data_IF_418667196822
#
_entry.id   IF_418667196822
#
_cell.length_a   1.000
_cell.length_b   1.000
_cell.length_c   1.000
_cell.angle_alpha   90.00
_cell.angle_beta   90.00
_cell.angle_gamma   90.00
#
_symmetry.space_group_name_H-M   'P 1'
#
loop_
_entity.id
_entity.type
_entity.pdbx_description
1 polymer ?
#
# COMPACT_ATOMS: atom_id res chain seq x y z
N UNK A 1 -30.50 -13.23 -46.74
CA UNK A 1 -29.16 -13.53 -46.23
C UNK A 1 -29.43 -13.59 -44.92
N UNK A 2 -29.29 -14.38 -44.45
CA UNK A 2 -29.52 -15.36 -42.59
C UNK A 2 -28.24 -14.34 -41.70
N UNK A 3 -28.10 -13.73 -40.93
CA UNK A 3 -27.43 -13.14 -40.15
C UNK A 3 -27.14 -14.35 -38.96
N UNK A 4 -25.63 -14.49 -39.24
CA UNK A 4 -25.20 -15.72 -38.35
C UNK A 4 -25.05 -15.03 -36.85
N UNK A 5 -25.05 -15.40 -35.48
CA UNK A 5 -25.16 -14.46 -34.24
C UNK A 5 -23.55 -15.22 -34.24
N UNK A 6 -22.46 -13.94 -33.79
CA UNK A 6 -21.43 -14.47 -33.05
C UNK A 6 -21.27 -14.85 -32.05
N UNK A 7 -20.79 -15.76 -31.75
CA UNK A 7 -20.28 -16.81 -30.87
C UNK A 7 -19.93 -15.64 -29.58
N UNK A 8 -20.52 -15.01 -28.70
CA UNK A 8 -19.21 -14.01 -27.56
C UNK A 8 -18.81 -15.75 -27.06
N UNK A 9 -17.57 -15.27 -27.00
CA UNK A 9 -16.78 -16.75 -26.18
C UNK A 9 -16.78 -16.23 -24.54
N UNK A 10 -18.00 -17.09 -23.52
CA UNK A 10 -18.14 -16.94 -22.56
C UNK A 10 -16.76 -17.61 -22.00
N UNK A 11 -15.75 -17.16 -21.34
CA UNK A 11 -15.21 -17.89 -20.68
C UNK A 11 -15.69 -18.64 -19.57
N UNK A 12 -15.19 -20.03 -19.72
CA UNK A 12 -15.44 -21.07 -18.97
C UNK A 12 -15.26 -20.72 -17.67
N UNK A 13 -16.43 -20.55 -16.49
CA UNK A 13 -16.04 -20.49 -15.11
C UNK A 13 -16.08 -21.77 -15.00
N UNK A 14 -14.83 -22.27 -14.50
CA UNK A 14 -14.73 -23.68 -13.95
C UNK A 14 -14.93 -23.68 -12.71
N UNK A 15 -16.37 -23.52 -12.00
CA UNK A 15 -16.36 -23.51 -10.97
C UNK A 15 -15.40 -23.02 -9.79
N UNK A 16 -14.83 -22.11 -10.03
CA UNK A 16 -14.14 -20.85 -8.77
C UNK A 16 -14.91 -19.95 -8.67
N UNK A 17 -14.60 -19.72 -7.32
CA UNK A 17 -15.55 -18.60 -6.70
C UNK A 17 -14.37 -17.32 -7.14
N UNK A 18 -13.32 -17.82 -6.56
CA UNK A 18 -12.50 -16.30 -7.11
C UNK A 18 -11.69 -16.18 -7.94
N UNK A 19 -11.01 -15.38 -8.34
CA UNK A 19 -10.04 -14.79 -9.50
C UNK A 19 -8.78 -15.33 -8.58
N UNK A 20 -8.14 -14.78 -7.42
CA UNK A 20 -7.13 -14.52 -6.75
C UNK A 20 -7.28 -14.76 -5.10
N UNK A 21 -6.39 -15.83 -4.58
CA UNK A 21 -6.08 -15.84 -3.22
C UNK A 21 -4.71 -14.80 -2.65
N UNK A 22 -5.52 -13.87 -1.66
CA UNK A 22 -3.76 -12.96 -1.14
C UNK A 22 -3.71 -14.00 0.07
N UNK A 23 -2.71 -14.46 0.02
CA UNK A 23 -1.50 -15.24 1.11
C UNK A 23 -0.50 -14.25 1.46
N UNK A 24 -0.45 -13.86 3.20
CA UNK A 24 0.36 -12.92 3.88
C UNK A 24 0.22 -12.93 4.86
N UNK A 25 1.83 -12.07 5.66
CA UNK A 25 1.26 -11.75 7.26
C UNK A 25 0.69 -10.00 7.42
N UNK A 26 -0.44 -10.24 7.74
CA UNK A 26 -1.06 -9.45 8.56
C UNK A 26 -0.24 -7.98 9.16
N UNK A 27 0.14 -8.41 10.37
CA UNK A 27 1.26 -7.60 10.76
C UNK A 27 1.83 -6.82 9.96
N UNK A 28 2.71 -7.17 9.14
CA UNK A 28 3.42 -6.71 8.03
C UNK A 28 3.07 -5.79 7.14
N UNK A 29 1.89 -6.19 6.55
CA UNK A 29 1.36 -5.50 5.36
C UNK A 29 -0.18 -5.59 4.93
N UNK A 30 -0.69 -5.98 6.14
CA UNK A 30 -2.71 -5.86 5.72
C UNK A 30 -2.65 -4.70 5.65
N UNK A 31 -2.53 -3.29 6.65
CA UNK A 31 -3.09 -1.76 6.40
C UNK A 31 -2.19 -1.47 5.06
N UNK A 32 -1.28 -1.76 4.32
CA UNK A 32 -0.37 -1.27 3.96
C UNK A 32 -0.57 -1.96 2.41
N UNK A 33 0.73 -2.37 1.75
CA UNK A 33 0.53 -2.73 0.49
C UNK A 33 -0.85 -4.25 -0.03
N UNK A 34 -1.02 -5.05 1.47
CA UNK A 34 -2.34 -5.83 0.69
C UNK A 34 -3.81 -5.28 0.71
N UNK A 35 -3.62 -4.05 1.72
CA UNK A 35 -5.17 -3.80 0.93
C UNK A 35 -5.28 -3.01 -0.09
N UNK A 36 -3.90 -2.59 -0.39
CA UNK A 36 -3.68 -1.84 -1.74
C UNK A 36 -3.76 -2.49 -2.64
N UNK A 37 -2.96 -3.52 -3.04
CA UNK A 37 -3.31 -4.65 -3.85
C UNK A 37 -4.99 -5.22 -4.08
N UNK A 38 -5.59 -5.75 -2.61
CA UNK A 38 -6.67 -6.37 -2.96
C UNK A 38 -7.92 -4.97 -3.48
N UNK A 39 -7.57 -3.70 -3.37
CA UNK A 39 -8.32 -2.37 -4.14
C UNK A 39 -8.12 -3.17 -5.29
N UNK A 40 -6.99 -2.82 -6.21
CA UNK A 40 -6.42 -2.72 -7.26
C UNK A 40 -7.19 -3.84 -7.99
N UNK A 41 -6.95 -5.03 -7.38
CA UNK A 41 -7.74 -6.12 -8.06
C UNK A 41 -9.04 -6.06 -8.14
N UNK A 42 -9.86 -5.45 -7.15
CA UNK A 42 -11.52 -5.44 -7.24
C UNK A 42 -11.67 -4.24 -8.27
N UNK A 43 -10.82 -3.01 -8.43
CA UNK A 43 -10.92 -2.07 -9.37
C UNK A 43 -10.78 -2.38 -10.88
N UNK A 44 -10.08 -3.62 -10.98
CA UNK A 44 -9.95 -4.20 -11.95
C UNK A 44 -10.79 -5.20 -12.48
N UNK A 45 -11.75 -5.03 -11.62
CA UNK A 45 -12.94 -6.28 -11.83
C UNK A 45 -12.69 -8.11 -11.59
N UNK A 46 -11.41 -7.74 -11.37
CA UNK A 46 -11.10 -9.22 -10.05
C UNK A 46 -11.54 -9.60 -9.27
N UNK A 47 -11.96 -10.76 -8.99
CA UNK A 47 -12.41 -11.27 -7.63
C UNK A 47 -11.23 -11.27 -6.70
N UNK A 48 -10.80 -10.93 -5.90
CA UNK A 48 -9.80 -11.38 -4.82
C UNK A 48 -10.54 -11.77 -3.68
N UNK A 49 -9.98 -12.64 -2.87
CA UNK A 49 -10.13 -13.53 -1.46
C UNK A 49 -9.36 -12.75 -0.63
N UNK A 50 -9.37 -12.00 0.14
CA UNK A 50 -8.34 -11.38 1.67
C UNK A 50 -8.43 -12.35 2.52
N UNK A 51 -7.35 -13.17 2.90
CA UNK A 51 -7.66 -13.67 4.71
C UNK A 51 -7.81 -12.49 5.12
N UNK A 52 -8.38 -12.87 6.70
CA UNK A 52 -8.21 -12.51 7.69
C UNK A 52 -7.88 -12.44 8.56
N UNK A 53 -6.44 -12.33 9.33
CA UNK A 53 -5.52 -12.86 9.74
C UNK A 53 -5.72 -12.55 11.43
N UNK A 54 -7.13 -12.02 11.51
CA UNK A 54 -8.20 -12.29 12.30
C UNK A 54 -9.29 -12.78 12.52
N UNK A 55 -9.73 -13.50 11.76
CA UNK A 55 -10.91 -14.36 11.52
C UNK A 55 -10.69 -16.01 12.13
N UNK A 56 -10.85 -16.17 13.43
CA UNK A 56 -10.87 -17.18 14.42
C UNK A 56 -9.49 -18.10 15.12
N UNK A 57 -8.68 -17.08 15.82
CA UNK A 57 -7.87 -18.04 16.90
C UNK A 57 -8.11 -19.92 16.62
N UNK A 58 -7.39 -20.74 15.61
CA UNK A 58 -6.89 -21.77 16.00
C UNK A 58 -5.77 -21.87 15.53
N UNK A 59 -4.83 -23.27 15.99
CA UNK A 59 -3.90 -23.85 15.35
C UNK A 59 -3.65 -24.04 13.69
N UNK A 60 -4.96 -24.05 13.10
CA UNK A 60 -4.86 -25.02 12.17
C UNK A 60 -5.73 -23.91 10.93
N UNK A 61 -5.45 -24.23 9.85
CA UNK A 61 -6.44 -23.80 8.80
C UNK A 61 -7.72 -23.85 8.79
N UNK A 62 -8.44 -22.84 8.95
CA UNK A 62 -10.03 -23.01 8.96
C UNK A 62 -10.59 -23.78 7.28
N UNK A 63 -11.65 -24.51 7.77
CA UNK A 63 -12.57 -25.13 6.43
C UNK A 63 -12.78 -24.47 5.46
N UNK A 64 -12.86 -22.99 5.95
CA UNK A 64 -13.40 -21.73 5.23
C UNK A 64 -12.39 -21.37 4.41
N UNK A 65 -11.30 -21.30 4.94
CA UNK A 65 -9.87 -21.11 4.56
C UNK A 65 -9.43 -21.73 3.07
N UNK A 66 -9.06 -22.96 3.52
CA UNK A 66 -8.77 -24.36 2.46
C UNK A 66 -10.14 -23.64 1.04
N UNK A 67 -11.21 -24.00 1.37
CA UNK A 67 -12.53 -23.81 0.83
C UNK A 67 -12.12 -22.60 0.09
N UNK A 68 -11.90 -21.24 0.28
CA UNK A 68 -11.44 -20.42 -0.25
C UNK A 68 -9.98 -20.45 -1.55
N UNK A 69 -9.18 -20.96 -1.05
CA UNK A 69 -7.82 -21.34 -1.80
C UNK A 69 -8.48 -22.20 -2.83
N UNK A 70 -8.82 -23.56 -2.76
CA UNK A 70 -9.64 -24.45 -3.72
C UNK A 70 -10.46 -23.86 -5.00
N UNK A 71 -11.14 -22.97 -4.78
CA UNK A 71 -12.31 -22.27 -5.14
C UNK A 71 -11.37 -20.44 -5.90
N UNK A 72 -9.81 -20.37 -5.37
CA UNK A 72 -9.23 -19.58 -6.25
C UNK A 72 -8.43 -20.11 -7.23
N UNK A 73 -7.98 -19.58 -8.67
CA UNK A 73 -7.85 -19.89 -9.16
C UNK A 73 -6.28 -19.68 -9.67
N UNK A 74 -5.82 -18.20 -8.98
CA UNK A 74 -4.13 -18.20 -8.24
C UNK A 74 -4.24 -17.79 -7.28
N UNK A 75 -3.19 -18.43 -6.59
CA UNK A 75 -2.98 -17.73 -4.97
C UNK A 75 -1.52 -16.64 -4.96
N UNK A 76 -1.64 -15.17 -4.99
CA UNK A 76 -0.56 -14.40 -4.25
C UNK A 76 -0.28 -14.50 -3.17
N UNK A 77 1.57 -14.75 -2.95
CA UNK A 77 2.03 -14.93 -1.67
C UNK A 77 2.74 -14.07 -1.37
N UNK A 78 2.60 -13.09 -0.66
CA UNK A 78 3.32 -11.86 -0.16
C UNK A 78 3.99 -11.99 0.49
N UNK A 79 5.09 -12.70 0.48
CA UNK A 79 6.64 -12.93 1.33
C UNK A 79 7.42 -11.55 1.86
N UNK A 80 6.83 -11.33 3.21
CA UNK A 80 7.58 -9.89 3.83
C UNK A 80 8.46 -10.75 5.12
N UNK A 81 9.19 -9.56 5.91
CA UNK A 81 10.43 -9.88 7.04
C UNK A 81 9.94 -11.24 7.89
N UNK A 82 8.41 -11.01 8.35
CA UNK A 82 8.13 -11.52 9.83
C UNK A 82 7.14 -12.77 9.08
N UNK A 83 7.03 -13.08 7.74
CA UNK A 83 6.19 -14.21 6.93
C UNK A 83 6.27 -15.78 7.86
N UNK A 84 7.68 -16.10 7.97
CA UNK A 84 8.32 -17.17 8.31
C UNK A 84 7.68 -17.18 10.19
N UNK A 85 7.64 -16.41 10.53
CA UNK A 85 7.03 -16.09 12.15
C UNK A 85 5.68 -16.42 12.22
N UNK A 86 4.69 -16.85 11.24
CA UNK A 86 3.33 -17.25 11.62
C UNK A 86 3.27 -18.52 10.95
N UNK A 87 3.27 -19.70 11.98
CA UNK A 87 3.20 -20.97 11.43
C UNK A 87 1.35 -21.04 11.02
N UNK A 88 0.79 -20.03 11.26
CA UNK A 88 -0.45 -20.29 10.18
C UNK A 88 -0.04 -19.54 8.53
N UNK A 89 0.78 -18.50 8.19
CA UNK A 89 0.69 -18.52 7.29
C UNK A 89 2.07 -19.78 6.79
N UNK A 90 2.77 -20.14 7.33
CA UNK A 90 3.57 -21.70 6.47
C UNK A 90 2.38 -22.65 6.40
N UNK A 91 1.38 -22.74 7.57
CA UNK A 91 0.36 -23.95 7.00
C UNK A 91 -0.38 -23.48 5.72
N UNK A 92 -0.64 -22.51 5.71
CA UNK A 92 -1.44 -21.81 4.23
C UNK A 92 -0.58 -22.03 3.16
N UNK A 93 0.66 -22.09 2.68
CA UNK A 93 1.75 -21.88 2.22
C UNK A 93 1.85 -23.47 1.88
N UNK A 94 1.57 -24.47 2.57
CA UNK A 94 1.87 -25.49 2.01
C UNK A 94 0.33 -26.28 1.51
N UNK A 95 -0.32 -25.87 2.14
CA UNK A 95 -2.11 -26.03 1.52
C UNK A 95 -1.94 -25.67 0.14
N UNK A 96 -1.76 -24.24 -0.34
CA UNK A 96 -1.25 -23.45 -1.55
C UNK A 96 -0.47 -24.34 -2.29
N UNK A 97 0.39 -24.68 -1.88
CA UNK A 97 1.58 -25.69 -2.71
C UNK A 97 0.97 -26.84 -3.07
N UNK A 98 0.20 -27.50 -2.17
CA UNK A 98 -0.40 -29.33 -2.43
C UNK A 98 -1.55 -28.53 -3.80
N UNK A 99 -2.36 -27.53 -3.69
CA UNK A 99 -3.16 -27.16 -4.87
C UNK A 99 -2.50 -26.35 -5.94
N UNK A 100 -1.05 -26.33 -6.28
CA UNK A 100 -0.88 -26.01 -7.34
C UNK A 100 0.29 -26.83 -7.91
N UNK A 101 0.60 -28.49 -7.24
CA UNK A 101 1.12 -29.28 -8.10
C UNK A 101 -0.18 -30.30 -7.66
N UNK A 102 -1.13 -30.29 -7.86
CA UNK A 102 -2.10 -30.80 -8.18
C UNK A 102 -2.80 -31.24 -9.59
N UNK A 103 -2.73 -32.37 -10.03
CA UNK A 103 -2.88 -32.69 -11.50
C UNK A 103 -4.81 -32.27 -12.24
N UNK A 104 -5.60 -31.90 -10.62
CA UNK A 104 -6.87 -32.08 -10.74
C UNK A 104 -7.67 -30.93 -11.25
N UNK A 105 -6.77 -29.28 -10.74
CA UNK A 105 -7.71 -28.35 -10.80
C UNK A 105 -5.79 -27.65 -11.52
N UNK A 106 -6.03 -26.43 -12.06
CA UNK A 106 -4.78 -25.63 -12.41
C UNK A 106 -4.95 -24.66 -11.50
N UNK A 107 -4.25 -24.68 -10.58
CA UNK A 107 -3.94 -23.49 -9.05
C UNK A 107 -2.58 -22.87 -9.93
N UNK A 108 -3.10 -21.60 -10.20
CA UNK A 108 -1.71 -20.43 -10.13
C UNK A 108 -1.24 -20.12 -8.76
N UNK A 109 0.55 -20.31 -8.43
CA UNK A 109 0.78 -18.89 -7.33
C UNK A 109 1.59 -17.95 -8.26
N UNK A 110 1.78 -17.08 -7.89
CA UNK A 110 2.24 -15.50 -8.10
C UNK A 110 2.95 -15.20 -6.64
N UNK A 111 4.80 -15.57 -6.52
CA UNK A 111 5.28 -15.30 -5.11
C UNK A 111 6.23 -13.52 -5.47
N UNK A 112 4.94 -12.60 -4.75
CA UNK A 112 5.81 -11.21 -4.45
C UNK A 112 6.89 -11.55 -2.93
N UNK A 113 8.01 -10.75 -3.34
CA UNK A 113 8.99 -10.57 -2.24
C UNK A 113 8.94 -9.08 -1.81
N UNK A 114 8.29 -8.86 -0.88
CA UNK A 114 7.66 -7.46 -0.63
C UNK A 114 8.89 -6.91 0.67
N UNK A 115 9.69 -6.50 0.43
CA UNK A 115 11.12 -5.95 1.02
C UNK A 115 11.80 -7.01 1.29
N UNK A 116 11.51 -8.43 0.51
CA UNK A 116 12.68 -9.42 1.20
C UNK A 116 13.52 -9.51 0.02
N UNK A 117 14.45 -10.06 -0.31
CA UNK A 117 15.01 -11.32 -1.43
C UNK A 117 14.77 -12.55 -1.33
N UNK A 118 14.36 -13.08 -2.92
CA UNK A 118 14.12 -14.13 -2.73
C UNK A 118 14.50 -15.39 -2.65
N UNK A 119 16.37 -15.04 -2.24
CA UNK A 119 17.56 -16.00 -1.67
C UNK A 119 16.87 -16.34 0.13
N UNK A 120 16.46 -15.58 0.48
CA UNK A 120 15.41 -16.20 1.87
C UNK A 120 14.87 -16.61 1.71
N UNK A 121 13.57 -16.30 0.98
CA UNK A 121 12.58 -17.26 0.94
C UNK A 121 12.88 -19.04 0.23
N UNK A 122 14.25 -18.81 -0.64
CA UNK A 122 15.14 -19.92 -0.86
C UNK A 122 15.64 -20.18 -0.16
N UNK A 123 16.11 -20.22 1.23
CA UNK A 123 16.11 -20.49 2.42
C UNK A 123 18.40 -20.38 2.04
N UNK A 124 18.71 -19.85 1.14
CA UNK A 124 19.85 -18.93 0.49
C UNK A 124 20.62 -18.40 1.59
N UNK A 125 20.77 -18.50 2.91
CA UNK A 125 21.32 -17.22 3.89
C UNK A 125 23.14 -17.02 3.56
N UNK A 126 23.02 -16.20 4.12
CA UNK A 126 24.10 -15.16 4.06
C UNK A 126 24.54 -14.92 5.32
N UNK A 127 25.57 -15.11 6.24
CA UNK A 127 25.98 -14.65 7.56
C UNK A 127 26.24 -13.27 8.17
N UNK A 128 26.04 -12.44 6.95
CA UNK A 128 26.24 -11.20 7.45
C UNK A 128 25.00 -10.30 6.89
N UNK A 129 24.00 -10.31 6.31
CA UNK A 129 22.57 -10.00 6.47
C UNK A 129 21.83 -9.98 8.02
N UNK A 130 21.32 -9.68 8.58
CA UNK A 130 20.53 -9.89 9.34
C UNK A 130 18.87 -9.98 9.64
N UNK A 131 18.51 -9.76 8.41
CA UNK A 131 17.21 -9.74 7.35
C UNK A 131 17.20 -11.51 7.61
N UNK A 132 18.15 -11.88 7.10
CA UNK A 132 18.48 -13.45 6.56
C UNK A 132 18.40 -14.13 7.75
N UNK A 133 19.18 -13.84 8.41
CA UNK A 133 19.22 -14.25 9.73
C UNK A 133 18.33 -14.20 10.92
N UNK A 134 17.38 -13.36 10.96
CA UNK A 134 16.17 -13.27 11.67
C UNK A 134 15.27 -13.84 10.82
N UNK A 135 15.00 -14.26 9.74
CA UNK A 135 14.01 -14.95 8.99
C UNK A 135 14.34 -16.62 9.05
N UNK A 136 15.77 -17.18 9.01
CA UNK A 136 15.80 -18.53 9.52
C UNK A 136 15.80 -18.44 11.25
N UNK A 137 16.26 -17.48 12.20
CA UNK A 137 15.86 -18.03 13.24
C UNK A 137 14.57 -18.20 13.61
N UNK A 138 13.63 -16.89 13.16
CA UNK A 138 11.94 -17.25 13.46
C UNK A 138 11.47 -18.98 12.62
N UNK A 139 11.73 -18.96 11.61
CA UNK A 139 12.10 -20.84 11.36
C UNK A 139 12.16 -21.71 12.13
N UNK A 140 13.60 -21.67 12.33
CA UNK A 140 14.50 -22.83 13.32
C UNK A 140 13.27 -22.65 14.69
N UNK A 141 12.70 -21.35 14.97
CA UNK A 141 12.44 -21.17 16.36
C UNK A 141 11.09 -22.24 16.57
N UNK A 142 10.34 -22.64 14.91
CA UNK A 142 9.34 -23.68 14.97
C UNK A 142 9.56 -25.14 15.43
N UNK A 143 10.69 -25.48 15.35
CA UNK A 143 11.29 -26.96 15.66
C UNK A 143 10.79 -28.07 16.53
N UNK A 144 11.17 -26.57 18.13
CA UNK A 144 10.40 -26.64 19.34
C UNK A 144 9.50 -26.83 19.50
N UNK A 145 8.37 -25.97 19.05
CA UNK A 145 6.79 -25.89 18.82
C UNK A 145 6.27 -27.15 18.11
N UNK A 146 6.57 -27.38 16.93
CA UNK A 146 6.26 -28.62 15.88
C UNK A 146 6.58 -29.63 15.31
N UNK A 147 8.50 -29.64 15.76
CA UNK A 147 8.85 -30.89 15.45
C UNK A 147 9.64 -30.49 14.14
N UNK A 148 10.67 -30.85 14.21
CA UNK A 148 11.54 -31.27 12.67
C UNK A 148 10.52 -32.23 11.06
N UNK A 149 10.01 -32.44 11.79
CA UNK A 149 8.81 -33.12 10.48
C UNK A 149 7.95 -32.14 9.58
N UNK A 150 7.38 -31.33 10.68
CA UNK A 150 6.99 -30.21 9.98
C UNK A 150 7.67 -29.18 9.84
N UNK A 151 8.66 -28.92 10.27
CA UNK A 151 9.75 -28.01 10.20
C UNK A 151 10.17 -28.00 8.28
N UNK A 152 10.70 -29.35 8.22
CA UNK A 152 10.85 -29.75 6.80
C UNK A 152 10.39 -29.61 6.00
N UNK A 153 8.70 -29.81 6.01
CA UNK A 153 7.89 -30.18 5.10
C UNK A 153 7.52 -27.89 4.72
N UNK A 154 7.79 -27.53 5.64
CA UNK A 154 7.63 -26.06 5.70
C UNK A 154 8.60 -25.07 4.61
N UNK A 155 9.82 -25.79 4.72
CA UNK A 155 11.14 -25.45 4.19
C UNK A 155 11.13 -25.67 2.72
N UNK A 156 10.54 -27.33 2.79
CA UNK A 156 10.43 -27.33 1.15
C UNK A 156 9.77 -26.87 0.35
N UNK A 157 8.32 -26.53 0.93
CA UNK A 157 7.07 -25.43 0.26
C UNK A 157 7.79 -24.03 -0.18
N UNK A 158 8.48 -23.60 1.29
CA UNK A 158 9.05 -22.05 0.96
C UNK A 158 10.23 -21.91 -0.29
N UNK A 159 10.74 -23.28 -0.20
CA UNK A 159 12.06 -23.10 -1.48
C UNK A 159 10.79 -23.26 -3.09
N UNK A 160 10.08 -24.48 -2.67
CA UNK A 160 8.84 -24.70 -3.91
C UNK A 160 8.86 -23.19 -4.54
N UNK A 161 7.51 -22.61 -3.38
CA UNK A 161 7.61 -21.45 -4.08
C UNK A 161 8.46 -20.30 -4.27
N UNK A 162 8.97 -19.81 -3.44
CA UNK A 162 10.60 -19.17 -4.08
C UNK A 162 11.71 -19.19 -5.14
N UNK A 163 11.27 -20.47 -5.85
CA UNK A 163 11.84 -21.64 -7.04
C UNK A 163 10.95 -20.42 -7.89
N UNK A 164 9.26 -20.43 -7.81
CA UNK A 164 8.23 -19.72 -9.17
C UNK A 164 8.86 -18.35 -8.83
N UNK A 165 8.41 -18.10 -10.72
CA UNK A 165 8.73 -17.17 -11.00
C UNK A 165 7.99 -16.06 -10.40
N UNK A 166 8.57 -14.80 -9.70
CA UNK A 166 7.70 -13.77 -9.27
C UNK A 166 8.60 -12.48 -8.90
N UNK A 167 7.81 -11.63 -8.21
CA UNK A 167 7.57 -10.03 -8.25
C UNK A 167 9.05 -9.38 -7.05
N UNK A 168 9.95 -9.36 -6.97
CA UNK A 168 10.33 -8.99 -6.01
C UNK A 168 10.17 -7.22 -6.20
N UNK A 169 10.18 -6.64 -4.90
CA UNK A 169 10.49 -5.31 -4.09
C UNK A 169 10.83 -5.05 -3.08
N UNK A 170 11.87 -3.50 -3.11
CA UNK A 170 12.02 -3.05 -4.22
C UNK A 170 13.09 -3.80 -5.35
N UNK A 171 13.09 -3.08 -6.34
CA UNK A 171 14.09 -3.60 -7.70
C UNK A 171 13.56 -3.11 -8.96
N UNK A 172 14.59 -2.14 -9.38
CA UNK A 172 15.15 -1.15 -10.62
C UNK A 172 14.01 -0.60 -11.41
N UNK A 173 12.82 -2.38 -11.95
CA UNK A 173 11.62 -2.28 -12.08
C UNK A 173 10.18 -1.28 -12.01
N UNK A 174 10.65 -1.01 -10.39
CA UNK A 174 9.61 -0.82 -9.62
C UNK A 174 10.25 0.33 -8.86
N UNK A 175 9.96 1.54 -9.33
CA UNK A 175 10.64 2.64 -8.78
C UNK A 175 9.48 3.01 -7.45
N UNK A 176 8.77 2.35 -7.82
CA UNK A 176 7.11 2.70 -6.52
C UNK A 176 6.17 1.51 -6.18
N UNK A 177 5.56 1.51 -4.81
CA UNK A 177 4.92 -0.03 -4.47
C UNK A 177 3.39 0.38 -5.74
N UNK A 178 3.33 1.63 -6.63
CA UNK A 178 2.31 1.35 -7.44
C UNK A 178 2.37 0.35 -9.04
N UNK A 179 3.19 1.15 -8.87
CA UNK A 179 3.90 0.36 -10.24
C UNK A 179 3.83 -1.29 -10.04
N UNK A 180 4.54 -1.49 -9.03
CA UNK A 180 5.00 -3.04 -8.73
C UNK A 180 3.33 -3.70 -8.38
N UNK A 181 2.37 -3.08 -8.16
CA UNK A 181 1.20 -3.32 -7.90
C UNK A 181 0.09 -3.33 -9.64
N UNK A 182 0.29 -2.93 -10.21
CA UNK A 182 -0.03 -2.54 -11.38
C UNK A 182 0.28 -3.76 -12.70
N UNK A 183 1.52 -4.09 -12.34
CA UNK A 183 2.05 -5.12 -12.90
C UNK A 183 1.28 -6.87 -12.31
N UNK A 184 1.65 -6.93 -11.13
CA UNK A 184 0.52 -7.86 -9.99
C UNK A 184 -0.83 -7.89 -11.22
N UNK A 185 -1.44 -6.96 -10.51
CA UNK A 185 -2.50 -6.81 -11.28
C UNK A 185 -2.89 -7.27 -12.99
N UNK A 186 -1.97 -6.82 -13.45
CA UNK A 186 -2.33 -7.36 -14.71
C UNK A 186 -1.72 -9.03 -15.15
N UNK A 187 -0.44 -9.22 -14.58
CA UNK A 187 -0.40 -10.87 -14.27
C UNK A 187 -1.03 -11.88 -13.98
N UNK A 188 -2.18 -11.16 -12.56
CA UNK A 188 -3.32 -12.06 -12.35
C UNK A 188 -4.22 -12.12 -13.74
N UNK A 189 -4.73 -10.73 -13.91
CA UNK A 189 -5.49 -11.04 -15.46
C UNK A 189 -4.97 -11.93 -16.04
N UNK A 190 -3.62 -11.91 -16.72
CA UNK A 190 -3.50 -12.65 -17.52
C UNK A 190 -3.30 -14.30 -17.45
N UNK A 191 -3.37 -14.96 -15.85
CA UNK A 191 -3.20 -15.86 -15.53
C UNK A 191 -4.42 -16.41 -15.67
N UNK A 192 -5.47 -15.48 -14.91
CA UNK A 192 -6.98 -15.99 -15.02
C UNK A 192 -7.51 -15.91 -16.18
N UNK A 193 -7.12 -15.33 -17.76
CA UNK A 193 -7.55 -15.06 -19.13
C UNK A 193 -8.57 -14.00 -19.05
N UNK A 194 -8.40 -12.78 -18.30
CA UNK A 194 -9.18 -11.72 -18.17
C UNK A 194 -8.13 -10.71 -18.39
N UNK A 195 -8.41 -10.13 -19.73
CA UNK A 195 -7.38 -8.75 -20.30
C UNK A 195 -7.96 -7.52 -19.82
N UNK A 196 -7.01 -7.29 -19.27
CA UNK A 196 -7.21 -6.00 -18.28
C UNK A 196 -6.46 -4.60 -19.07
N UNK A 197 -7.31 -4.10 -19.99
CA UNK A 197 -7.16 -3.61 -21.31
C UNK A 197 -6.41 -1.81 -20.66
N UNK A 198 -7.33 -1.53 -19.49
CA UNK A 198 -6.76 -0.27 -19.05
C UNK A 198 -5.58 -0.34 -17.96
N UNK A 199 -4.58 0.19 -17.44
CA UNK A 199 -4.07 0.01 -16.27
C UNK A 199 -5.53 0.23 -15.54
N UNK A 200 -5.08 -0.72 -14.11
CA UNK A 200 -5.90 -0.05 -12.92
C UNK A 200 -5.26 1.04 -12.74
N UNK A 201 -5.83 2.59 -13.15
CA UNK A 201 -5.00 3.84 -12.51
C UNK A 201 -5.50 3.53 -11.25
N UNK A 202 -4.07 2.95 -10.31
CA UNK A 202 -4.71 3.40 -8.72
C UNK A 202 -4.82 4.48 -8.37
N UNK A 203 -5.29 5.26 -8.41
CA UNK A 203 -6.04 6.53 -7.96
C UNK A 203 -5.74 6.55 -6.56
N UNK A 204 -5.23 7.22 -5.43
CA UNK A 204 -5.32 7.52 -4.42
C UNK A 204 -6.74 8.54 -4.75
N UNK A 205 -7.78 7.85 -3.92
CA UNK A 205 -9.05 8.62 -3.99
C UNK A 205 -8.72 10.18 -3.28
N UNK A 206 -7.84 10.24 -1.98
CA UNK A 206 -7.33 10.62 -1.06
C UNK A 206 -5.84 10.90 -0.66
N UNK A 207 -5.11 11.91 -1.17
CA UNK A 207 -3.66 12.32 -0.91
C UNK A 207 -3.78 12.93 0.67
N UNK A 208 -3.13 12.50 1.84
CA UNK A 208 -2.94 12.95 3.47
C UNK A 208 -1.80 14.18 3.29
N UNK A 209 -1.80 15.21 3.55
CA UNK A 209 -0.85 16.08 3.63
C UNK A 209 -0.61 16.78 4.72
N UNK A 210 0.51 16.31 5.79
CA UNK A 210 0.64 16.12 7.20
C UNK A 210 1.63 16.77 7.56
N UNK A 211 2.03 17.05 8.53
CA UNK A 211 3.39 17.13 9.65
C UNK A 211 3.26 16.07 10.78
N UNK A 212 3.89 14.91 10.54
CA UNK A 212 3.86 14.15 11.69
C UNK A 212 4.14 14.39 13.21
N UNK A 213 5.26 15.20 13.04
CA UNK A 213 5.31 15.57 14.48
C UNK A 213 3.78 16.12 15.07
N UNK A 214 3.32 17.00 14.75
CA UNK A 214 2.12 17.79 15.16
C UNK A 214 1.05 16.75 16.09
N UNK A 215 1.10 15.95 14.83
CA UNK A 215 -0.46 14.99 14.90
C UNK A 215 0.07 14.07 15.22
N UNK A 216 -0.20 13.56 16.46
CA UNK A 216 -0.36 12.64 17.49
C UNK A 216 -0.88 11.34 17.17
N UNK A 217 -0.39 10.92 16.71
CA UNK A 217 -0.03 9.31 15.63
C UNK A 217 -1.44 8.52 15.59
N UNK A 218 -2.62 9.38 16.44
CA UNK A 218 -3.63 8.91 16.44
C UNK A 218 -4.93 9.44 15.40
N UNK A 219 -4.90 10.74 14.86
CA UNK A 219 -5.47 11.35 13.91
C UNK A 219 -5.48 11.52 12.52
N UNK A 220 -4.11 10.78 12.46
CA UNK A 220 -4.01 10.60 10.81
C UNK A 220 -4.20 8.83 10.60
N UNK A 221 -3.85 8.36 11.62
CA UNK A 221 -4.00 6.96 11.28
C UNK A 221 -5.63 6.82 11.85
N UNK A 222 -6.25 7.31 12.55
CA UNK A 222 -7.81 7.68 12.50
C UNK A 222 -8.93 7.56 11.45
N UNK A 223 -8.13 9.02 10.97
CA UNK A 223 -8.57 9.18 9.11
C UNK A 223 -8.15 8.07 8.28
N UNK A 224 -6.71 7.82 8.19
CA UNK A 224 -6.63 6.69 7.22
C UNK A 224 -7.39 5.49 7.16
N UNK A 225 -7.90 5.32 8.24
CA UNK A 225 -8.76 3.83 8.59
C UNK A 225 -9.91 3.99 8.10
N UNK A 226 -10.92 5.64 8.60
CA UNK A 226 -11.86 5.71 8.26
C UNK A 226 -12.35 5.85 6.68
N UNK A 227 -10.85 6.38 6.10
CA UNK A 227 -11.48 6.21 4.88
C UNK A 227 -10.95 4.77 4.17
N UNK A 228 -10.21 4.24 4.63
CA UNK A 228 -9.98 2.80 4.05
C UNK A 228 -11.61 1.91 4.45
N UNK A 229 -11.95 2.19 5.55
CA UNK A 229 -13.22 1.52 5.92
C UNK A 229 -14.56 2.49 5.30
N UNK A 230 -14.35 3.52 4.62
CA UNK A 230 -15.61 3.80 3.82
C UNK A 230 -15.06 3.36 2.41
N UNK A 231 -13.88 2.43 2.24
CA UNK A 231 -13.48 1.96 0.72
C UNK A 231 -13.03 3.18 -0.64
N UNK A 232 -12.11 4.01 0.08
CA UNK A 232 -11.31 5.06 -0.33
C UNK A 232 -10.05 4.88 0.10
N UNK A 233 -9.22 5.10 -0.91
CA UNK A 233 -7.69 4.53 -0.90
C UNK A 233 -6.71 5.67 -1.07
N UNK A 234 -6.76 5.97 0.61
CA UNK A 234 -5.74 7.37 1.02
C UNK A 234 -4.03 6.98 0.70
N UNK A 235 -3.60 7.96 0.46
CA UNK A 235 -1.98 8.10 -0.08
C UNK A 235 -1.86 8.85 1.55
N UNK A 236 -0.74 8.75 2.73
CA UNK A 236 -0.04 8.72 3.06
C UNK A 236 1.42 9.54 2.97
N UNK A 237 1.47 10.82 2.65
CA UNK A 237 2.69 11.63 3.00
C UNK A 237 3.30 11.24 3.63
N UNK A 238 4.35 10.03 3.95
CA UNK A 238 5.38 9.98 5.35
C UNK A 238 6.62 10.31 4.94
N UNK A 239 7.60 10.30 5.87
CA UNK A 239 8.91 11.06 5.40
C UNK A 239 9.77 9.81 5.36
N UNK A 240 9.83 9.54 3.91
CA UNK A 240 10.89 8.38 3.43
C UNK A 240 11.53 9.02 2.63
N UNK A 241 13.46 9.24 3.36
CA UNK A 241 14.45 10.28 2.49
C UNK A 241 14.75 9.31 1.30
N UNK A 242 14.16 7.86 1.30
CA UNK A 242 14.78 6.54 0.13
C UNK A 242 13.98 6.50 -1.39
N UNK A 243 12.87 7.22 -1.64
CA UNK A 243 11.94 6.69 -2.30
C UNK A 243 11.87 7.87 -3.54
N UNK A 244 13.19 7.99 -4.18
CA UNK A 244 13.59 8.80 -5.31
C UNK A 244 13.62 7.78 -6.67
N UNK A 245 13.05 7.94 -7.50
CA UNK A 245 13.09 7.27 -8.93
C UNK A 245 14.58 7.40 -9.70
N UNK A 246 14.88 7.29 -10.35
CA UNK A 246 16.08 7.38 -11.67
C UNK A 246 16.01 8.59 -12.57
N UNK A 247 14.99 9.12 -12.51
CA UNK A 247 14.07 10.61 -13.27
C UNK A 247 13.94 11.77 -11.75
N UNK A 248 14.45 11.03 -10.59
CA UNK A 248 14.65 12.18 -9.23
C UNK A 248 13.07 12.65 -8.93
N UNK A 249 12.19 11.94 -9.51
CA UNK A 249 10.32 12.41 -8.97
C UNK A 249 10.31 11.42 -7.46
N UNK A 250 9.90 11.63 -6.55
CA UNK A 250 8.90 11.49 -5.59
C UNK A 250 8.02 10.61 -5.47
N UNK A 251 7.74 9.80 -4.76
CA UNK A 251 6.51 8.99 -5.01
C UNK A 251 5.07 10.04 -4.89
N UNK A 252 5.65 11.14 -3.18
CA UNK A 252 4.68 12.04 -3.00
C UNK A 252 3.98 12.93 -4.55
N UNK A 253 4.97 13.55 -5.37
CA UNK A 253 4.91 14.31 -6.56
C UNK A 253 3.91 13.27 -7.23
N UNK A 254 4.33 12.16 -7.61
CA UNK A 254 3.51 10.89 -8.68
C UNK A 254 2.19 11.04 -7.85
N UNK A 255 1.95 11.05 -6.87
CA UNK A 255 0.77 10.65 -6.04
C UNK A 255 -0.30 11.95 -6.11
N UNK A 256 0.22 13.19 -6.33
CA UNK A 256 -0.59 14.14 -6.40
C UNK A 256 -1.01 14.08 -7.83
N UNK A 257 -0.24 13.75 -9.05
CA UNK A 257 -0.91 13.89 -10.12
C UNK A 257 -2.06 12.23 -10.48
N UNK A 258 -1.84 11.17 -9.33
CA UNK A 258 -2.89 10.41 -9.47
C UNK A 258 -3.97 10.06 -8.29
N UNK A 259 -3.96 11.43 -7.59
CA UNK A 259 -5.23 11.68 -6.93
C UNK A 259 -6.48 12.36 -7.08
N UNK A 260 -7.17 11.76 -6.43
CA UNK A 260 -8.61 12.57 -7.24
C UNK A 260 -8.31 13.75 -6.09
N UNK A 261 -8.75 13.93 -4.82
CA UNK A 261 -8.42 14.87 -3.70
C UNK A 261 -7.63 14.85 -2.70
N UNK A 262 -7.15 15.68 -2.18
CA UNK A 262 -5.87 15.53 -1.46
C UNK A 262 -6.82 16.25 0.33
N UNK A 263 -6.32 15.99 1.02
CA UNK A 263 -6.97 16.47 2.51
C UNK A 263 -5.87 17.50 2.91
N UNK A 264 -5.00 18.58 3.08
CA UNK A 264 -4.32 19.08 3.69
C UNK A 264 -4.57 19.03 5.02
N UNK A 265 -3.94 18.98 6.30
CA UNK A 265 -4.31 19.05 7.97
C UNK A 265 -3.27 19.80 8.08
N UNK A 266 -4.00 21.51 8.43
CA UNK A 266 -2.64 22.74 8.71
C UNK A 266 -3.01 22.37 10.07
N UNK A 267 -2.01 21.91 11.18
CA UNK A 267 -1.67 21.92 12.08
C UNK A 267 -0.35 22.78 12.76
N UNK A 268 0.06 23.19 14.15
CA UNK A 268 0.89 24.39 14.92
C UNK A 268 1.88 24.06 14.50
N UNK A 269 2.52 23.09 13.79
CA UNK A 269 3.83 23.22 12.84
C UNK A 269 3.80 23.09 11.79
N UNK A 270 3.14 22.95 10.69
CA UNK A 270 2.93 22.59 9.15
C UNK A 270 3.94 23.36 8.72
N UNK A 271 4.11 24.92 8.47
CA UNK A 271 4.67 25.70 8.01
C UNK A 271 6.09 25.82 8.55
N UNK A 272 6.39 24.52 9.59
CA UNK A 272 7.89 24.62 9.51
C UNK A 272 8.22 23.64 8.93
N UNK A 273 7.66 22.82 8.27
CA UNK A 273 8.24 21.39 7.68
C UNK A 273 8.34 22.24 6.21
N UNK A 274 9.75 21.99 5.79
CA UNK A 274 9.41 22.94 3.50
C UNK A 274 8.89 21.79 2.90
N UNK A 275 9.49 20.63 3.38
CA UNK A 275 8.57 19.26 3.05
C UNK A 275 6.99 19.58 2.81
N UNK A 276 6.33 19.77 3.79
CA UNK A 276 4.66 20.25 3.65
C UNK A 276 4.53 21.22 2.55
N UNK A 277 5.55 22.36 3.12
CA UNK A 277 5.60 23.34 1.95
C UNK A 277 5.52 23.43 0.44
N UNK A 278 6.93 22.11 0.00
CA UNK A 278 6.80 22.04 -1.08
C UNK A 278 5.58 21.34 -1.70
N UNK A 279 5.54 20.46 -0.75
CA UNK A 279 4.20 19.39 -1.22
C UNK A 279 2.54 20.14 -1.65
N UNK A 280 2.26 21.25 -0.22
CA UNK A 280 0.99 22.56 -0.92
C UNK A 280 1.40 23.26 -2.05
N UNK A 281 2.79 23.59 -2.24
CA UNK A 281 2.58 24.23 -3.57
C UNK A 281 2.70 23.57 -4.80
N UNK A 282 2.78 22.41 -4.81
CA UNK A 282 2.98 21.22 -5.78
C UNK A 282 1.03 20.73 -6.27
N UNK A 283 0.37 20.66 -5.19
CA UNK A 283 -1.00 20.23 -5.33
C UNK A 283 -1.54 21.21 -5.39
N UNK A 284 -1.54 22.70 -5.02
CA UNK A 284 -1.91 23.88 -5.16
C UNK A 284 -1.85 23.96 -6.68
N UNK A 285 -0.74 24.11 -7.37
CA UNK A 285 -0.15 24.27 -8.99
C UNK A 285 -1.28 23.54 -9.50
N UNK A 286 -1.03 21.96 -9.23
CA UNK A 286 -1.59 21.30 -9.83
C UNK A 286 -2.71 21.31 -10.10
N UNK A 287 -3.64 21.79 -8.55
CA UNK A 287 -5.17 21.94 -9.11
C UNK A 287 -5.43 23.07 -9.58
N UNK A 288 -4.76 23.93 -9.66
CA UNK A 288 -4.83 25.52 -10.36
C UNK A 288 -4.67 25.45 -11.62
N UNK A 289 -3.62 24.53 -12.57
CA UNK A 289 -3.77 24.24 -13.42
C UNK A 289 -4.70 23.13 -14.55
N UNK A 290 -4.99 21.62 -13.96
CA UNK A 290 -5.63 21.10 -14.63
C UNK A 290 -7.08 20.80 -13.80
N UNK A 291 -7.52 21.52 -12.94
CA UNK A 291 -8.44 21.31 -12.04
C UNK A 291 -9.16 19.84 -11.69
N UNK A 292 -7.90 18.73 -11.51
CA UNK A 292 -8.34 17.31 -11.64
C UNK A 292 -8.41 17.00 -10.56
N UNK A 293 -7.21 17.74 -9.19
CA UNK A 293 -6.95 17.65 -7.69
C UNK A 293 -8.14 18.06 -7.26
N UNK A 294 -9.25 18.24 -6.22
CA UNK A 294 -9.69 18.63 -5.29
C UNK A 294 -8.55 18.78 -3.83
N UNK A 295 -8.92 20.18 -3.61
CA UNK A 295 -8.28 20.09 -2.42
C UNK A 295 -9.09 20.48 -0.77
N UNK A 296 -9.04 19.85 0.28
CA UNK A 296 -9.86 19.51 1.14
C UNK A 296 -9.09 20.34 2.58
N UNK A 297 -8.66 21.70 2.96
CA UNK A 297 -8.60 21.89 3.82
C UNK A 297 -8.94 21.40 5.09
N UNK A 298 -8.06 21.38 6.01
CA UNK A 298 -8.66 21.07 7.71
C UNK A 298 -7.60 21.23 8.29
N UNK A 299 -8.28 22.06 9.39
CA UNK A 299 -7.34 22.63 10.12
C UNK A 299 -7.61 22.30 11.71
N UNK A 300 -6.58 21.88 12.10
CA UNK A 300 -6.18 20.58 13.05
C UNK A 300 -5.15 21.61 14.50
N UNK A 301 -5.88 22.45 15.22
CA UNK A 301 -6.01 22.79 16.67
C UNK A 301 -5.37 24.02 16.53
N UNK A 302 -5.87 24.94 14.81
CA UNK A 302 -5.36 26.25 14.80
C UNK A 302 -6.58 26.83 14.11
N UNK A 303 -7.14 27.76 13.96
CA UNK A 303 -8.13 28.54 12.93
C UNK A 303 -7.63 28.67 11.80
N UNK A 304 -8.60 28.59 10.87
CA UNK A 304 -8.83 29.60 9.65
C UNK A 304 -7.43 30.59 9.27
N UNK A 305 -8.30 31.54 10.32
CA UNK A 305 -7.51 32.91 10.06
C UNK A 305 -6.41 33.08 10.53
N UNK A 306 -6.15 32.38 11.38
CA UNK A 306 -4.52 32.63 11.51
C UNK A 306 -3.61 31.80 10.40
N UNK A 307 -4.07 30.56 9.81
CA UNK A 307 -3.13 30.26 8.52
C UNK A 307 -3.55 31.09 7.60
N UNK A 308 -4.22 31.63 7.06
CA UNK A 308 -4.66 32.48 6.12
C UNK A 308 -3.99 34.16 6.31
N UNK A 309 -3.95 34.57 7.25
CA UNK A 309 -3.19 35.88 7.98
C UNK A 309 -1.74 35.13 7.74
N UNK A 310 -0.99 33.86 8.11
CA UNK A 310 -0.06 33.68 8.44
C UNK A 310 0.42 34.13 9.88
N UNK A 311 -0.24 34.16 10.56
CA UNK A 311 -0.31 35.02 12.01
C UNK A 311 0.15 34.42 12.68
N UNK A 312 0.57 34.68 14.12
CA UNK A 312 1.55 33.91 15.23
C UNK A 312 2.65 33.26 14.56
N UNK A 313 3.00 32.09 15.08
CA UNK A 313 3.63 30.96 15.01
C UNK A 313 4.11 30.87 13.06
N UNK A 314 3.24 30.75 12.34
CA UNK A 314 3.26 31.18 10.65
C UNK A 314 3.89 32.21 10.34
N UNK A 315 3.88 33.51 11.34
CA UNK A 315 4.10 34.39 10.90
C UNK A 315 5.99 34.42 11.17
N UNK A 316 6.75 33.82 12.22
CA UNK A 316 8.13 33.59 12.74
C UNK A 316 8.49 32.92 12.09
N UNK A 317 8.13 32.05 11.35
CA UNK A 317 8.99 30.40 10.92
C UNK A 317 9.31 31.10 9.37
N UNK A 318 8.17 31.66 8.22
CA UNK A 318 8.53 31.61 7.60
C UNK A 318 9.59 32.96 6.93
N UNK A 319 9.83 34.25 8.15
CA UNK A 319 10.72 34.97 7.76
C UNK A 319 12.08 34.36 7.91
N UNK A 320 12.45 33.66 8.94
CA UNK A 320 13.79 32.79 9.19
C UNK A 320 14.00 32.10 8.22
N UNK A 321 13.32 31.60 6.99
CA UNK A 321 13.84 30.52 6.50
C UNK A 321 14.11 31.47 4.89
N UNK A 322 14.11 32.79 4.77
CA UNK A 322 15.15 33.75 3.82
C UNK A 322 16.64 33.53 4.18
N UNK A 323 17.29 33.70 3.12
CA UNK A 323 18.27 33.94 2.66
C UNK A 323 19.48 32.95 3.78
N UNK A 324 19.06 32.26 4.26
CA UNK A 324 19.52 31.24 5.48
C UNK A 324 19.19 29.85 4.90
N UNK A 325 18.06 29.45 4.73
CA UNK A 325 17.98 27.77 4.03
C UNK A 325 17.40 28.06 2.04
N UNK A 326 16.46 29.43 2.14
CA UNK A 326 15.90 28.86 0.61
C UNK A 326 15.44 30.69 -0.23
N UNK A 327 15.29 30.63 -0.97
CA UNK A 327 15.47 31.52 -2.25
C UNK A 327 14.73 32.33 -1.38
N UNK A 328 14.26 33.67 -1.72
CA UNK A 328 13.06 34.39 -1.62
C UNK A 328 11.35 34.23 -2.49
N UNK A 329 12.10 34.48 -3.52
CA UNK A 329 10.37 33.71 -4.42
C UNK A 329 10.36 32.55 -4.31
N UNK A 330 10.56 31.37 -3.55
CA UNK A 330 10.23 30.26 -3.48
C UNK A 330 9.24 30.44 -1.74
N UNK A 331 9.96 31.09 -0.61
CA UNK A 331 9.27 31.67 0.23
C UNK A 331 7.66 32.34 -0.29
N UNK A 332 8.05 33.19 -1.31
CA UNK A 332 6.36 33.68 -1.82
C UNK A 332 5.71 32.59 -2.10
N UNK A 333 6.21 32.10 -2.68
CA UNK A 333 4.93 31.15 -3.47
C UNK A 333 4.66 29.92 -2.65
N UNK A 334 5.40 29.94 -1.55
CA UNK A 334 4.52 28.85 -0.24
C UNK A 334 3.37 29.77 0.56
N UNK A 335 3.80 30.81 0.72
CA UNK A 335 2.93 31.76 0.98
C UNK A 335 1.76 32.28 0.37
N UNK A 336 1.20 32.76 -0.94
CA UNK A 336 0.51 32.23 -1.81
C UNK A 336 -0.36 31.19 -1.90
N UNK A 337 0.45 30.02 -1.73
CA UNK A 337 -0.12 28.55 -1.56
C UNK A 337 -0.95 28.48 -0.42
N UNK A 338 -0.44 28.73 0.99
CA UNK A 338 -1.08 28.70 2.05
C UNK A 338 -2.42 29.59 2.14
N UNK A 339 -2.27 31.08 1.63
CA UNK A 339 -3.32 31.57 1.03
C UNK A 339 -4.84 31.24 0.32
N UNK A 340 -3.34 30.32 -0.76
CA UNK A 340 -4.97 30.45 -1.72
C UNK A 340 -5.49 29.03 -1.22
N UNK A 341 -5.26 27.72 -0.70
CA UNK A 341 -5.77 26.71 -0.20
C UNK A 341 -6.44 26.95 1.36
N UNK A 342 -6.36 27.93 2.21
CA UNK A 342 -7.01 28.34 3.31
C UNK A 342 -8.40 29.00 2.95
N UNK A 343 -8.05 29.68 1.67
CA UNK A 343 -9.82 30.13 0.96
C UNK A 343 -10.54 29.39 0.70
N UNK A 344 -10.38 28.00 0.42
CA UNK A 344 -10.76 26.65 -0.47
C UNK A 344 -12.06 26.52 0.28
N UNK A 345 -13.82 26.44 -0.15
CA UNK A 345 -14.86 26.47 0.45
C UNK A 345 -15.24 25.10 1.23
N UNK A 346 -14.21 24.25 0.78
CA UNK A 346 -14.41 22.78 1.87
C UNK A 346 -13.35 22.46 3.25
N UNK A 347 -13.94 23.37 3.26
CA UNK A 347 -12.71 23.64 4.62
C UNK A 347 -13.75 22.81 6.42
N UNK A 348 -12.79 21.99 7.05
CA UNK A 348 -13.11 21.73 8.41
C UNK A 348 -12.10 21.99 9.22
N UNK A 349 -12.77 22.02 10.82
CA UNK A 349 -12.16 22.58 11.44
C UNK A 349 -12.95 21.43 12.64
N UNK A 350 -11.22 20.89 13.07
CA UNK A 350 -11.54 19.74 13.80
C UNK A 350 -10.50 20.83 15.55
N UNK A 351 -11.05 20.69 16.40
CA UNK A 351 -10.32 21.01 17.79
C UNK A 351 -8.99 19.76 18.73
N UNK A 352 -8.25 20.16 18.72
CA UNK A 352 -7.07 19.34 19.46
C UNK A 352 -7.74 19.34 20.76
N UNK A 353 -7.54 17.96 21.16
CA UNK A 353 -8.07 17.69 22.76
C UNK A 353 -7.35 18.08 23.64
N UNK A 354 -5.81 18.18 23.20
CA UNK A 354 -4.89 19.11 23.77
C UNK A 354 -4.59 19.79 24.66
N UNK A 355 -5.73 20.64 24.31
CA UNK A 355 -6.33 22.27 24.97
C UNK A 355 -6.84 21.85 25.84
N UNK A 356 -7.77 20.98 26.44
CA UNK A 356 -8.41 21.11 27.29
C UNK A 356 -7.56 20.05 28.77
N UNK A 357 -6.57 21.19 29.05
CA UNK A 357 -5.95 20.99 30.46
C UNK A 357 -5.06 22.50 30.78
#
# INVERSE_FOLDING_TARGET
>A
MAVAPEASASAKSHGFKYDAFLSFRGADTRTTFTTDLFQALKAADLKPFMDDDGIKRGNTITSELEEAIRNSRVSIIIFSEDYASSSWCLDELLYIFDQYRSKTKTHGILPLFYHLYPSIVRLKFRADDKRENQFKKELDEHEKRFGKEKLDQWREVLIGCGLVAGFPFPKQKYSFPIDFIDDIVRTTGKEVGISIKEAPVFRYDVLLSYESMDIRENFIERLDNELRSSKFIPFKAERNEMDRDEDGTSEEDAAISRSRSSIIVFSRNYAYSPRCLDQLLKMFEYSSETKRLVIIPVFYGVSKDQIRMQAERLAASLPGMYNKQFKREKVERWKEAIKGVAQLPAAVAVEDPATEG
#
